data_IF_046894906280
#
_entry.id   IF_046894906280
#
_cell.length_a   1.000
_cell.length_b   1.000
_cell.length_c   1.000
_cell.angle_alpha   90.00
_cell.angle_beta   90.00
_cell.angle_gamma   90.00
#
_symmetry.space_group_name_H-M   'P 1'
#
loop_
_entity.id
_entity.type
_entity.pdbx_description
1 polymer ?
#
# COMPACT_ATOMS: atom_id res chain seq x y z
N UNK A 1 -35.63 -4.35 4.78
CA UNK A 1 -34.80 -4.81 3.61
C UNK A 1 -33.41 -3.87 3.61
N UNK A 2 -32.27 -4.09 4.11
CA UNK A 2 -31.34 -3.10 3.71
C UNK A 2 -30.18 -3.93 3.51
N UNK A 3 -29.39 -2.67 1.89
CA UNK A 3 -28.58 -2.74 1.55
C UNK A 3 -27.22 -2.55 1.33
N UNK A 4 -27.01 -1.62 2.33
CA UNK A 4 -25.72 -1.53 3.37
C UNK A 4 -25.88 -0.41 4.68
N UNK A 5 -25.26 -0.99 5.64
CA UNK A 5 -25.15 -0.92 6.87
C UNK A 5 -23.92 0.01 6.88
N UNK A 6 -23.89 1.06 7.52
CA UNK A 6 -22.53 1.64 7.75
C UNK A 6 -22.77 2.53 9.46
N UNK A 7 -21.61 2.32 9.91
CA UNK A 7 -21.18 2.10 11.21
C UNK A 7 -20.21 2.98 11.74
N UNK A 8 -20.32 4.46 11.67
CA UNK A 8 -18.90 5.37 11.82
C UNK A 8 -19.13 6.09 12.77
N UNK A 9 -19.38 5.77 13.91
CA UNK A 9 -19.62 6.54 15.08
C UNK A 9 -18.00 6.44 16.07
N UNK A 10 -18.01 7.08 16.85
CA UNK A 10 -16.64 7.26 17.30
C UNK A 10 -16.17 6.32 18.24
N UNK A 11 -17.24 5.12 19.07
CA UNK A 11 -17.06 4.25 19.57
C UNK A 11 -16.74 3.12 18.51
N UNK A 12 -15.22 2.21 18.93
CA UNK A 12 -15.20 1.36 18.06
C UNK A 12 -16.21 0.01 18.59
N UNK A 13 -16.81 -0.70 20.04
CA UNK A 13 -17.25 -1.50 20.51
C UNK A 13 -18.56 -1.28 19.41
N UNK A 14 -19.58 -0.13 19.83
CA UNK A 14 -20.96 0.32 19.27
C UNK A 14 -20.59 -0.14 17.27
N UNK A 15 -19.73 0.48 17.00
CA UNK A 15 -19.75 -0.13 15.38
C UNK A 15 -19.30 -1.66 15.55
N UNK A 16 -18.72 -1.86 15.79
CA UNK A 16 -18.66 -3.52 15.81
C UNK A 16 -19.65 -4.07 15.76
N UNK A 17 -20.20 -3.95 16.96
CA UNK A 17 -21.92 -4.94 17.53
C UNK A 17 -23.09 -4.63 16.69
N UNK A 18 -23.33 -3.04 16.08
CA UNK A 18 -24.32 -2.84 15.35
C UNK A 18 -23.89 -3.20 14.03
N UNK A 19 -22.68 -3.82 13.62
CA UNK A 19 -22.37 -4.17 12.17
C UNK A 19 -23.00 -5.50 12.20
N UNK A 20 -22.47 -6.55 13.37
CA UNK A 20 -22.52 -7.03 13.42
C UNK A 20 -24.16 -8.04 13.74
N UNK A 21 -24.78 -7.03 14.03
CA UNK A 21 -26.32 -7.51 14.14
C UNK A 21 -27.06 -6.79 13.22
N UNK A 22 -26.50 -5.79 12.45
CA UNK A 22 -27.43 -5.68 11.47
C UNK A 22 -27.36 -6.61 10.13
N UNK A 23 -25.96 -7.67 10.42
CA UNK A 23 -25.56 -8.43 9.00
C UNK A 23 -26.75 -9.59 9.41
N UNK A 24 -26.75 -10.00 10.69
CA UNK A 24 -28.25 -10.60 11.57
C UNK A 24 -29.00 -10.79 11.31
N UNK A 25 -29.41 -9.20 11.08
CA UNK A 25 -30.77 -9.32 10.46
C UNK A 25 -30.80 -8.89 9.66
N UNK A 26 -30.27 -9.89 8.18
CA UNK A 26 -29.98 -9.37 6.81
C UNK A 26 -29.74 -8.62 5.87
N UNK A 27 -28.77 -7.62 6.45
CA UNK A 27 -28.28 -6.62 5.82
C UNK A 27 -27.01 -7.24 4.89
N UNK A 28 -27.33 -7.16 3.31
CA UNK A 28 -26.35 -7.64 2.36
C UNK A 28 -24.69 -7.01 2.49
N UNK A 29 -24.42 -6.25 3.45
CA UNK A 29 -23.28 -5.70 3.16
C UNK A 29 -23.52 -4.33 4.51
N UNK A 30 -22.13 -4.70 4.74
CA UNK A 30 -21.67 -4.08 6.49
C UNK A 30 -20.64 -3.39 6.18
N UNK A 31 -20.17 -2.21 6.96
CA UNK A 31 -18.67 -1.07 6.88
C UNK A 31 -18.94 -0.41 8.29
N UNK A 32 -17.41 -0.91 8.63
CA UNK A 32 -17.92 -0.50 10.14
C UNK A 32 -16.54 0.39 10.62
N UNK A 33 -16.15 1.19 10.98
CA UNK A 33 -14.82 2.46 11.34
C UNK A 33 -14.37 1.41 12.39
N UNK A 34 -13.64 1.10 12.85
CA UNK A 34 -12.65 0.70 13.85
C UNK A 34 -11.42 1.43 13.86
N UNK A 35 -11.00 2.39 14.90
CA UNK A 35 -9.79 3.02 15.20
C UNK A 35 -8.97 2.19 16.03
N UNK A 36 -9.06 1.48 16.94
CA UNK A 36 -8.34 0.44 17.53
C UNK A 36 -7.85 -0.86 17.03
N UNK A 37 -6.58 -1.24 16.73
CA UNK A 37 -6.00 -2.36 15.90
C UNK A 37 -6.57 -3.51 16.42
N UNK A 38 -7.08 -3.69 17.95
CA UNK A 38 -7.05 -4.68 19.17
C UNK A 38 -8.53 -5.36 18.29
N UNK A 39 -9.18 -4.35 18.10
CA UNK A 39 -10.32 -4.58 17.41
C UNK A 39 -10.78 -6.03 16.08
N UNK A 40 -9.23 -5.03 15.19
CA UNK A 40 -9.74 -6.17 14.18
C UNK A 40 -9.16 -7.58 13.94
N UNK A 41 -8.30 -7.52 14.97
CA UNK A 41 -7.88 -9.21 15.76
C UNK A 41 -9.47 -10.19 16.45
N UNK A 42 -10.03 -9.50 16.72
CA UNK A 42 -11.27 -9.82 17.52
C UNK A 42 -12.70 -10.26 16.58
N UNK A 43 -12.90 -9.23 15.33
CA UNK A 43 -13.35 -9.69 15.10
C UNK A 43 -12.87 -10.60 13.77
N UNK A 44 -13.57 -11.54 13.55
CA UNK A 44 -13.29 -12.85 12.75
C UNK A 44 -13.70 -12.19 11.44
N UNK A 45 -12.25 -12.88 10.41
CA UNK A 45 -12.37 -12.24 9.19
C UNK A 45 -13.60 -12.21 7.99
N UNK A 46 -14.72 -12.82 8.68
CA UNK A 46 -15.87 -13.53 8.04
C UNK A 46 -16.74 -12.50 8.42
N UNK A 47 -16.91 -12.33 9.72
CA UNK A 47 -18.09 -11.52 10.67
C UNK A 47 -18.29 -10.19 9.92
N UNK A 48 -17.58 -9.30 9.40
CA UNK A 48 -17.91 -7.95 8.86
C UNK A 48 -17.11 -7.68 7.45
N UNK A 49 -18.49 -7.25 6.74
CA UNK A 49 -17.61 -7.17 4.91
C UNK A 49 -16.70 -6.06 5.02
N UNK A 50 -16.59 -4.82 5.37
CA UNK A 50 -15.55 -4.15 5.22
C UNK A 50 -15.20 -2.95 6.23
N UNK A 51 -13.93 -3.35 6.61
CA UNK A 51 -13.00 -2.63 8.21
C UNK A 51 -12.57 -1.36 7.47
N UNK A 52 -12.78 0.12 7.92
CA UNK A 52 -12.28 1.26 7.31
C UNK A 52 -11.27 1.43 8.89
N UNK A 53 -10.36 1.93 8.71
CA UNK A 53 -9.26 2.66 9.57
C UNK A 53 -8.91 3.60 9.65
N UNK A 54 -9.56 4.72 9.54
CA UNK A 54 -8.85 6.28 9.48
C UNK A 54 -7.19 6.34 9.70
N UNK A 55 -7.02 6.06 10.84
CA UNK A 55 -5.71 5.97 10.90
C UNK A 55 -5.00 5.80 10.09
N UNK A 56 -5.38 4.23 9.64
CA UNK A 56 -4.40 3.76 8.27
C UNK A 56 -4.18 4.15 7.60
N UNK A 57 -5.63 5.17 6.70
CA UNK A 57 -5.70 5.53 5.44
C UNK A 57 -4.94 6.88 6.28
N UNK A 58 -4.53 7.53 7.01
CA UNK A 58 -4.33 8.98 7.70
C UNK A 58 -2.80 8.72 7.50
N UNK A 59 -1.92 7.72 7.69
CA UNK A 59 -0.67 7.07 8.16
C UNK A 59 -0.44 6.99 6.54
N UNK A 60 -1.35 6.33 5.61
CA UNK A 60 -1.06 5.85 4.17
C UNK A 60 -0.94 7.05 3.56
N UNK A 61 -1.43 8.18 3.66
CA UNK A 61 -1.74 9.91 2.92
C UNK A 61 -0.66 10.16 3.25
N UNK A 62 -0.22 10.18 4.63
CA UNK A 62 0.82 11.51 5.35
C UNK A 62 1.97 9.97 4.78
N UNK A 63 2.50 9.21 4.72
CA UNK A 63 3.35 8.52 4.08
C UNK A 63 4.17 8.98 2.70
N UNK A 64 2.66 8.81 1.69
CA UNK A 64 2.88 9.40 0.33
C UNK A 64 3.07 10.61 0.40
N UNK A 65 3.28 11.78 1.51
CA UNK A 65 4.33 13.48 1.33
C UNK A 65 5.77 12.81 1.78
N UNK A 66 6.04 12.24 2.65
CA UNK A 66 7.04 12.33 3.50
C UNK A 66 8.57 10.79 2.59
N UNK A 67 7.65 10.06 1.68
CA UNK A 67 8.65 9.10 0.90
C UNK A 67 8.37 10.06 -0.59
N UNK A 68 9.75 10.83 -0.34
CA UNK A 68 10.31 11.27 -1.32
C UNK A 68 10.78 10.89 -2.78
N UNK A 69 9.72 10.83 -3.31
CA UNK A 69 9.57 10.01 -5.20
C UNK A 69 8.71 9.64 -5.57
N UNK A 70 8.43 9.58 -6.77
CA UNK A 70 7.05 8.98 -7.76
C UNK A 70 6.14 7.41 -6.98
N UNK A 71 6.16 7.58 -5.62
CA UNK A 71 5.45 6.33 -5.09
C UNK A 71 4.17 7.22 -4.43
N UNK A 72 3.15 6.26 -5.82
CA UNK A 72 1.71 6.60 -5.94
C UNK A 72 0.63 6.06 -4.56
N UNK A 73 1.41 4.77 -4.09
CA UNK A 73 0.82 3.73 -3.13
C UNK A 73 1.25 3.72 -1.94
N UNK A 74 1.14 3.27 -1.08
CA UNK A 74 1.46 2.02 -0.19
C UNK A 74 0.54 1.56 0.87
N UNK A 75 0.37 0.18 0.75
CA UNK A 75 -0.56 -1.07 1.41
C UNK A 75 0.25 -2.17 2.47
N UNK A 76 -0.01 -2.11 3.32
CA UNK A 76 0.90 -2.89 4.67
C UNK A 76 -0.19 -4.36 4.17
N UNK A 77 0.64 -5.52 3.90
CA UNK A 77 0.19 -6.67 3.90
C UNK A 77 0.42 -7.75 4.99
N UNK A 78 -0.67 -8.64 5.67
CA UNK A 78 -0.89 -9.73 6.29
C UNK A 78 -0.11 -8.97 7.27
N UNK A 79 -0.85 -7.96 8.77
CA UNK A 79 -0.12 -7.53 9.85
C UNK A 79 1.02 -6.75 10.11
N UNK A 80 1.38 -6.52 9.14
CA UNK A 80 2.64 -5.57 8.72
C UNK A 80 3.94 -6.17 8.71
N UNK A 81 4.03 -8.05 8.40
CA UNK A 81 5.06 -8.78 7.78
C UNK A 81 5.53 -8.56 6.55
N UNK A 82 4.62 -7.72 5.10
CA UNK A 82 5.33 -7.23 4.10
C UNK A 82 4.73 -5.91 3.84
N UNK A 83 5.64 -4.71 3.01
CA UNK A 83 4.37 -3.64 2.31
C UNK A 83 4.57 -4.19 1.07
N UNK A 84 3.60 -3.21 0.79
CA UNK A 84 3.56 -3.00 -1.04
C UNK A 84 3.38 -1.83 -1.25
N UNK A 85 4.33 -1.73 -2.51
CA UNK A 85 4.44 -0.17 -2.68
C UNK A 85 4.04 -0.08 -4.56
N UNK A 86 3.91 0.74 -5.07
CA UNK A 86 3.40 1.55 -6.14
C UNK A 86 4.74 2.49 -6.61
N UNK A 87 5.21 2.18 -7.75
CA UNK A 87 6.43 3.00 -8.18
C UNK A 87 6.41 3.74 -9.58
N UNK A 88 6.14 4.72 -9.42
CA UNK A 88 5.71 5.61 -11.34
C UNK A 88 7.38 5.64 -11.12
N UNK A 89 7.81 4.66 -12.82
CA UNK A 89 8.86 4.90 -13.49
C UNK A 89 8.88 6.40 -14.26
N UNK A 90 9.53 7.08 -13.11
CA UNK A 90 9.63 8.43 -14.14
C UNK A 90 11.27 9.13 -14.20
N UNK A 91 11.60 10.31 -14.57
CA UNK A 91 13.35 10.71 -14.11
C UNK A 91 13.70 10.70 -13.06
N UNK A 92 12.82 10.47 -11.82
CA UNK A 92 13.60 9.83 -11.02
C UNK A 92 13.85 8.16 -10.73
N UNK A 93 13.76 7.54 -11.74
CA UNK A 93 13.77 6.05 -11.93
C UNK A 93 14.82 5.81 -13.13
N UNK A 94 15.59 6.48 -13.74
CA UNK A 94 16.09 6.38 -15.44
C UNK A 94 16.87 5.49 -15.21
N UNK A 95 17.84 4.74 -14.35
CA UNK A 95 18.16 3.77 -14.10
C UNK A 95 17.53 2.29 -14.26
N UNK A 96 16.14 2.54 -14.10
CA UNK A 96 15.32 1.36 -14.18
C UNK A 96 14.91 0.93 -15.67
N UNK A 97 14.65 2.66 -16.20
CA UNK A 97 14.20 2.11 -18.06
C UNK A 97 15.15 1.58 -18.75
N UNK A 98 14.33 0.77 -19.83
CA UNK A 98 15.30 -0.49 -20.66
C UNK A 98 15.87 -1.40 -20.26
N UNK A 99 15.60 -2.14 -18.47
CA UNK A 99 16.12 -3.11 -17.75
C UNK A 99 15.01 -3.68 -17.94
N UNK A 100 15.82 -5.03 -17.82
CA UNK A 100 14.65 -6.54 -17.48
C UNK A 100 14.82 -6.90 -15.99
N UNK A 101 13.45 -7.21 -15.43
CA UNK A 101 13.73 -7.03 -14.38
C UNK A 101 15.03 -7.85 -13.48
N UNK A 102 15.06 -9.44 -14.18
CA UNK A 102 16.11 -9.88 -13.76
C UNK A 102 17.61 -9.11 -13.63
N UNK A 103 17.70 -8.34 -14.40
CA UNK A 103 19.03 -7.31 -14.15
C UNK A 103 19.36 -6.28 -13.55
N UNK A 104 18.13 -5.97 -12.32
CA UNK A 104 17.91 -5.25 -11.66
C UNK A 104 18.85 -5.72 -10.28
N UNK A 105 18.96 -7.31 -10.04
CA UNK A 105 19.79 -8.13 -9.29
C UNK A 105 19.02 -7.24 -7.71
N UNK A 106 17.85 -7.75 -7.82
CA UNK A 106 17.20 -6.98 -6.49
C UNK A 106 17.58 -7.97 -5.32
N UNK A 107 17.55 -7.75 -3.95
CA UNK A 107 17.54 -8.52 -2.83
C UNK A 107 16.30 -9.70 -2.78
N UNK A 108 16.57 -10.41 -1.90
CA UNK A 108 15.87 -11.45 -1.81
C UNK A 108 14.99 -11.25 -1.37
N UNK A 109 14.43 -9.81 -0.05
CA UNK A 109 13.33 -9.86 0.25
C UNK A 109 12.62 -8.80 -0.93
N UNK A 110 13.10 -8.43 -1.39
CA UNK A 110 12.20 -7.28 -2.77
C UNK A 110 11.68 -8.26 -4.02
N UNK A 111 10.39 -8.42 -4.17
CA UNK A 111 9.93 -9.12 -5.32
C UNK A 111 8.97 -8.07 -6.11
N UNK A 112 8.83 -7.61 -7.53
CA UNK A 112 8.16 -7.06 -8.45
C UNK A 112 6.94 -8.05 -9.33
N UNK A 113 5.79 -8.72 -8.43
CA UNK A 113 4.84 -9.70 -9.24
C UNK A 113 4.45 -8.73 -10.37
N UNK A 114 4.26 -7.52 -10.53
CA UNK A 114 3.66 -6.82 -11.84
C UNK A 114 3.69 -5.75 -11.71
N UNK A 115 3.31 -5.15 -12.86
CA UNK A 115 3.28 -3.84 -13.46
C UNK A 115 2.23 -3.06 -14.32
N UNK A 116 2.17 -2.13 -14.08
CA UNK A 116 1.25 -1.46 -15.10
C UNK A 116 1.38 -0.34 -15.81
N UNK A 117 1.23 -0.85 -17.14
CA UNK A 117 1.78 0.25 -18.47
C UNK A 117 0.40 0.37 -18.85
N UNK A 118 0.17 1.92 -18.86
CA UNK A 118 -1.11 2.71 -19.43
C UNK A 118 -2.21 2.32 -18.57
N UNK A 119 -3.41 1.40 -19.08
CA UNK A 119 -4.62 0.72 -18.69
C UNK A 119 -3.75 -1.19 -18.48
N UNK A 120 -3.32 -1.49 -19.03
CA UNK A 120 -3.12 -2.92 -18.98
C UNK A 120 -2.39 -3.45 -17.99
N UNK A 121 -2.67 -4.06 -16.87
CA UNK A 121 -1.90 -5.01 -15.95
C UNK A 121 -1.15 -6.16 -16.35
N UNK A 122 0.38 -6.32 -16.23
CA UNK A 122 1.14 -6.71 -16.85
C UNK A 122 1.89 -8.08 -15.54
N UNK A 123 1.60 -9.20 -15.44
CA UNK A 123 2.62 -10.00 -14.53
C UNK A 123 3.96 -10.18 -15.05
N UNK A 124 4.94 -10.11 -14.35
CA UNK A 124 5.98 -9.76 -14.14
C UNK A 124 6.84 -10.63 -14.11
N UNK A 125 8.16 -11.23 -15.50
CA UNK A 125 8.57 -12.13 -15.09
C UNK A 125 10.16 -11.61 -15.44
N UNK A 126 11.19 -12.34 -15.39
CA UNK A 126 12.53 -11.71 -15.11
C UNK A 126 13.36 -11.07 -16.42
N UNK A 127 12.22 -11.51 -17.67
CA UNK A 127 12.79 -11.04 -18.96
C UNK A 127 11.99 -9.55 -19.22
N UNK A 128 10.41 -9.35 -18.17
CA UNK A 128 10.03 -8.10 -18.60
C UNK A 128 11.04 -6.84 -18.46
N UNK A 129 10.63 -6.38 -19.52
CA UNK A 129 11.20 -5.10 -20.07
C UNK A 129 10.49 -3.77 -19.04
N UNK A 130 11.24 -2.73 -18.30
CA UNK A 130 10.88 -1.84 -17.55
C UNK A 130 10.79 -0.40 -18.47
N UNK A 131 9.78 -0.22 -18.85
CA UNK A 131 9.47 1.41 -19.81
C UNK A 131 8.98 2.72 -18.43
N UNK A 132 9.09 3.52 -19.36
CA UNK A 132 9.19 4.74 -19.15
C UNK A 132 7.55 4.93 -18.66
N UNK A 133 7.20 5.53 -17.31
CA UNK A 133 5.76 6.11 -16.70
C UNK A 133 4.49 4.27 -16.52
N UNK A 134 5.84 3.61 -16.26
CA UNK A 134 4.85 1.94 -15.97
C UNK A 134 4.97 2.55 -14.19
N UNK A 135 3.84 1.48 -13.33
CA UNK A 135 3.86 1.60 -12.72
C UNK A 135 4.22 0.52 -11.89
N UNK A 136 5.08 0.12 -10.86
CA UNK A 136 5.55 -1.16 -10.53
C UNK A 136 5.37 -1.25 -9.28
N UNK A 137 4.41 -2.15 -9.15
CA UNK A 137 3.83 -2.88 -8.05
C UNK A 137 5.17 -3.77 -7.31
N UNK A 138 6.28 -3.21 -6.37
CA UNK A 138 7.06 -3.58 -5.12
C UNK A 138 6.59 -4.52 -4.03
N UNK A 139 6.79 -5.46 -3.78
CA UNK A 139 6.64 -6.18 -2.36
C UNK A 139 8.20 -6.08 -1.48
N UNK A 140 7.83 -6.00 -0.04
CA UNK A 140 9.42 -5.78 0.45
C UNK A 140 8.73 -6.26 2.08
N UNK A 141 10.28 -6.89 2.71
CA UNK A 141 9.32 -7.33 4.32
C UNK A 141 9.77 -6.33 4.88
N UNK A 142 11.05 -5.53 4.35
CA UNK A 142 11.81 -4.31 5.94
C UNK A 142 11.96 -3.57 5.27
N UNK A 143 11.82 -2.47 5.78
CA UNK A 143 12.27 -0.66 5.51
C UNK A 143 13.73 -0.63 5.00
N UNK A 144 14.76 -1.40 5.76
CA UNK A 144 15.89 -1.37 5.73
C UNK A 144 16.38 -1.58 3.98
N UNK A 145 15.50 -2.45 3.16
CA UNK A 145 15.80 -3.17 2.15
C UNK A 145 15.02 -2.24 0.90
N UNK A 146 13.70 -1.96 0.87
CA UNK A 146 13.50 -0.45 0.44
C UNK A 146 14.23 0.91 0.25
N UNK A 147 15.19 0.67 1.37
CA UNK A 147 15.71 2.32 1.31
C UNK A 147 17.03 1.98 0.34
N UNK A 148 17.80 0.48 0.42
CA UNK A 148 18.63 0.15 -0.29
C UNK A 148 18.32 0.19 -2.00
N UNK A 149 17.01 -0.16 -1.97
CA UNK A 149 16.33 -0.12 -3.58
C UNK A 149 16.12 1.28 -3.77
N UNK A 150 15.61 2.13 -3.14
CA UNK A 150 15.48 3.71 -3.46
C UNK A 150 17.23 4.37 -3.25
N UNK A 151 18.09 3.72 -2.92
CA UNK A 151 19.54 4.53 -3.01
C UNK A 151 20.27 4.14 -4.42
N UNK A 152 19.70 2.51 -4.58
CA UNK A 152 20.89 1.89 -6.40
C UNK A 152 19.82 2.66 -7.03
N UNK A 153 18.49 2.57 -7.36
CA UNK A 153 17.86 2.54 -8.70
C UNK A 153 17.23 4.34 -9.05
N UNK A 154 17.26 5.09 -7.48
CA UNK A 154 16.72 6.09 -7.88
C UNK A 154 18.51 7.58 -8.07
N UNK A 155 17.91 8.31 -8.99
CA UNK A 155 18.78 9.32 -9.15
C UNK A 155 18.40 10.09 -7.73
N UNK A 156 19.47 10.29 -6.81
CA UNK A 156 19.85 11.12 -6.01
C UNK A 156 19.92 12.71 -6.62
N UNK A 157 18.84 13.67 -7.10
CA UNK A 157 18.59 14.57 -7.02
C UNK A 157 19.10 15.21 -5.34
N UNK A 158 20.81 15.75 -5.65
CA UNK A 158 21.45 16.16 -4.77
C UNK A 158 21.12 17.31 -5.06
N UNK A 159 20.75 18.27 -4.20
CA UNK A 159 20.59 19.47 -3.74
C UNK A 159 19.59 20.35 -3.00
N UNK A 160 19.56 20.98 -2.15
CA UNK A 160 18.99 21.94 -1.39
C UNK A 160 17.25 21.33 -0.11
N UNK A 161 17.82 20.34 0.36
CA UNK A 161 16.75 20.42 1.49
C UNK A 161 17.53 20.30 3.32
N UNK A 162 18.67 20.88 2.89
CA UNK A 162 19.34 20.45 4.46
C UNK A 162 19.09 22.15 4.58
N UNK A 163 17.76 22.54 5.13
CA UNK A 163 18.24 23.76 5.64
C UNK A 163 16.53 24.37 6.01
N UNK A 164 15.84 23.40 6.95
CA UNK A 164 14.59 23.76 7.73
C UNK A 164 14.28 23.11 9.08
N UNK A 165 15.44 22.92 9.91
CA UNK A 165 15.29 22.40 10.96
C UNK A 165 16.57 22.58 12.28
N UNK A 166 15.79 24.31 12.68
CA UNK A 166 15.84 24.95 14.06
C UNK A 166 14.59 24.87 14.42
#
# INVERSE_FOLDING_TARGET
DCDVFVAVTQDDESNVLCSLMSKKLGSKKTITIINKEAYFDLVGKNELDIIVSPVQITVSHVLKYIRKGSVSSVHKVKKGMAEAIEIVVDSSYEKLKGKCISDLRLDENINIPALKRGEDVIMAHGDTEICDQDHLIVFYKNKDVIDSFYNTFRWLVCSNFLGFLV
#
